data_IF_513501491073
#
_entry.id   IF_513501491073
#
_cell.length_a   1.000
_cell.length_b   1.000
_cell.length_c   1.000
_cell.angle_alpha   90.00
_cell.angle_beta   90.00
_cell.angle_gamma   90.00
#
_symmetry.space_group_name_H-M   'P 1'
#
loop_
_entity.id
_entity.type
_entity.pdbx_description
1 polymer ?
#
# COMPACT_ATOMS: atom_id res chain seq x y z
N UNK A 1 -3.49 -7.21 4.06
CA UNK A 1 -4.70 -8.45 4.14
C UNK A 1 -5.02 -9.80 4.28
N UNK A 2 -3.62 -9.66 3.59
CA UNK A 2 -3.38 -11.40 4.34
C UNK A 2 -2.78 -11.39 5.44
N UNK A 3 -2.26 -10.63 6.02
CA UNK A 3 -1.54 -10.47 7.61
C UNK A 3 -2.79 -10.34 8.35
N UNK A 4 -4.15 -9.99 7.76
CA UNK A 4 -5.24 -10.02 9.06
C UNK A 4 -6.14 -11.66 8.65
N UNK A 5 -5.75 -12.44 7.88
CA UNK A 5 -6.98 -13.72 7.65
C UNK A 5 -7.41 -13.57 6.40
N UNK A 6 -7.30 -12.31 5.64
CA UNK A 6 -8.37 -12.22 4.58
C UNK A 6 -7.95 -12.57 3.22
N UNK A 7 -8.25 -13.62 2.98
CA UNK A 7 -8.14 -14.89 1.43
C UNK A 7 -8.90 -14.25 0.37
N UNK A 8 -9.50 -13.14 0.13
CA UNK A 8 -10.37 -12.40 -0.99
C UNK A 8 -9.73 -11.29 -1.04
N UNK A 9 -8.36 -11.15 -1.66
CA UNK A 9 -8.00 -9.48 -1.38
C UNK A 9 -8.77 -8.32 -2.44
N UNK A 10 -9.43 -6.80 -2.52
CA UNK A 10 -9.52 -6.70 -3.69
C UNK A 10 -9.29 -6.52 -4.78
N UNK A 11 -9.26 -6.85 -6.29
CA UNK A 11 -8.42 -6.25 -7.00
C UNK A 11 -7.97 -4.88 -7.81
N UNK A 12 -6.88 -4.68 -8.25
CA UNK A 12 -6.52 -3.70 -8.69
C UNK A 12 -7.00 -2.98 -8.83
N UNK A 13 -8.03 -3.07 -9.64
CA UNK A 13 -8.90 -1.87 -10.51
C UNK A 13 -9.69 -1.39 -9.15
N UNK A 14 -10.43 -2.24 -8.29
CA UNK A 14 -11.33 -1.64 -7.30
C UNK A 14 -10.72 -1.28 -6.27
N UNK A 15 -9.26 -1.60 -5.53
CA UNK A 15 -8.55 -0.82 -4.96
C UNK A 15 -8.21 0.52 -5.31
N UNK A 16 -7.85 0.69 -6.42
CA UNK A 16 -7.76 2.51 -7.23
C UNK A 16 -8.77 3.11 -7.54
N UNK A 17 -9.86 2.57 -7.54
CA UNK A 17 -10.91 2.84 -7.71
C UNK A 17 -11.30 3.57 -6.10
N UNK A 18 -11.21 3.03 -5.10
CA UNK A 18 -11.16 3.27 -3.72
C UNK A 18 -10.53 4.02 -3.08
N UNK A 19 -9.06 4.22 -3.37
CA UNK A 19 -8.12 4.68 -2.73
C UNK A 19 -8.22 6.30 -2.51
N UNK A 20 -8.82 6.55 -3.86
CA UNK A 20 -8.66 8.32 -3.48
C UNK A 20 -10.12 8.79 -2.85
N UNK A 21 -11.29 7.99 -2.38
CA UNK A 21 -12.79 8.36 -1.70
C UNK A 21 -12.00 7.90 -0.53
N UNK A 22 -11.77 6.91 0.07
CA UNK A 22 -10.91 6.81 1.17
C UNK A 22 -9.57 7.58 1.64
N UNK A 23 -8.75 8.42 0.86
CA UNK A 23 -7.84 9.42 1.37
C UNK A 23 -8.62 10.72 1.92
N UNK A 24 -9.80 11.35 0.82
CA UNK A 24 -10.58 12.19 1.68
C UNK A 24 -11.49 12.26 2.48
N UNK A 25 -11.75 10.75 3.00
CA UNK A 25 -12.16 10.47 3.83
C UNK A 25 -11.29 10.84 5.17
N UNK A 26 -9.95 10.40 5.27
CA UNK A 26 -9.11 10.89 6.14
C UNK A 26 -8.62 12.26 6.35
N UNK A 27 -8.86 12.75 5.23
CA UNK A 27 -8.22 13.99 4.91
C UNK A 27 -7.11 14.02 4.50
N UNK A 28 -6.28 13.22 3.82
CA UNK A 28 -5.19 13.18 3.35
C UNK A 28 -5.51 13.70 1.76
N UNK A 29 -3.84 14.67 1.46
CA UNK A 29 -3.75 14.69 0.12
C UNK A 29 -3.58 13.42 -0.95
N UNK A 30 -4.08 13.08 -1.94
CA UNK A 30 -4.03 11.98 -2.55
C UNK A 30 -3.49 12.03 -3.85
N UNK A 31 -2.19 12.27 -4.39
CA UNK A 31 -1.98 12.11 -5.71
C UNK A 31 -1.35 11.27 -6.67
N UNK A 32 -1.41 11.36 -7.98
CA UNK A 32 -1.41 9.71 -8.33
C UNK A 32 -0.08 10.59 -9.73
N UNK A 33 1.09 10.07 -10.23
CA UNK A 33 1.52 10.79 -11.05
C UNK A 33 2.45 9.33 -12.13
N UNK A 34 1.89 9.41 -13.42
CA UNK A 34 2.46 8.55 -14.17
C UNK A 34 4.36 8.75 -14.55
N UNK A 35 5.32 7.93 -14.38
CA UNK A 35 6.60 7.73 -14.65
C UNK A 35 6.79 6.83 -15.69
N UNK A 36 7.84 6.87 -15.73
CA UNK A 36 8.85 5.61 -16.55
C UNK A 36 8.47 4.27 -16.07
N UNK A 37 8.76 4.30 -14.81
CA UNK A 37 8.66 3.21 -14.26
C UNK A 37 6.93 2.65 -13.22
N UNK A 38 6.29 3.47 -14.45
CA UNK A 38 5.04 2.78 -13.59
C UNK A 38 4.26 4.09 -13.23
N UNK A 39 3.47 4.10 -11.70
CA UNK A 39 2.69 5.03 -10.93
C UNK A 39 3.54 5.51 -9.78
N UNK A 40 3.89 6.55 -9.65
CA UNK A 40 4.34 7.05 -8.26
C UNK A 40 3.07 8.06 -7.55
N UNK A 41 2.77 7.74 -6.26
CA UNK A 41 2.18 8.22 -5.45
C UNK A 41 2.64 8.95 -4.16
N UNK A 42 1.74 10.30 -3.54
CA UNK A 42 2.40 11.15 -2.34
C UNK A 42 1.96 10.10 -1.37
N UNK A 43 1.81 8.74 -1.17
CA UNK A 43 1.61 8.36 0.01
C UNK A 43 2.35 7.15 0.78
N UNK A 44 2.75 7.59 2.50
CA UNK A 44 3.88 6.24 2.32
C UNK A 44 3.25 5.66 3.50
N UNK A 45 3.61 4.43 4.07
CA UNK A 45 2.83 3.72 5.56
C UNK A 45 3.70 4.26 6.56
N UNK A 46 2.49 3.93 8.04
CA UNK A 46 2.83 5.07 8.67
C UNK A 46 3.54 3.67 9.48
N UNK A 47 4.07 3.81 11.05
CA UNK A 47 4.73 3.40 11.80
C UNK A 47 4.08 2.14 12.01
N UNK A 48 2.48 2.02 12.34
CA UNK A 48 1.78 1.20 12.65
C UNK A 48 2.38 0.04 11.73
N UNK A 49 2.50 0.19 10.29
CA UNK A 49 3.16 -1.06 9.29
C UNK A 49 3.72 -1.91 10.07
N UNK A 50 4.59 -1.60 10.97
CA UNK A 50 5.32 -2.51 11.43
C UNK A 50 4.79 -3.91 12.01
N UNK A 51 4.16 -3.76 12.41
CA UNK A 51 2.89 -4.78 13.06
C UNK A 51 2.81 -5.84 12.06
N UNK A 52 2.24 -5.51 10.83
CA UNK A 52 1.99 -6.47 9.24
C UNK A 52 2.87 -6.66 8.53
N UNK A 53 4.30 -5.60 8.39
CA UNK A 53 4.86 -6.29 7.07
C UNK A 53 5.50 -7.46 7.24
N UNK A 54 6.58 -7.97 6.35
CA UNK A 54 7.20 -9.16 6.55
C UNK A 54 8.42 -8.72 6.92
N UNK A 55 9.29 -9.20 7.54
CA UNK A 55 9.90 -9.07 8.08
C UNK A 55 11.11 -9.20 7.05
N UNK A 56 12.34 -8.52 6.96
CA UNK A 56 13.24 -8.58 6.09
C UNK A 56 14.01 -9.52 6.06
N UNK A 57 13.86 -10.78 4.92
CA UNK A 57 15.16 -12.03 5.60
C UNK A 57 16.78 -11.87 5.66
N UNK A 58 16.85 -12.32 6.63
CA UNK A 58 18.44 -12.07 6.80
C UNK A 58 19.57 -12.28 5.48
N UNK A 59 20.24 -11.41 4.99
CA UNK A 59 21.02 -11.69 3.86
C UNK A 59 22.11 -12.63 4.55
N UNK A 60 21.98 -13.91 4.20
CA UNK A 60 22.85 -15.18 4.62
C UNK A 60 23.98 -14.87 3.38
N UNK A 61 25.00 -13.97 4.12
CA UNK A 61 26.49 -13.56 3.39
C UNK A 61 27.24 -15.01 3.31
N UNK A 62 27.43 -15.85 2.31
CA UNK A 62 28.07 -16.82 2.02
C UNK A 62 29.50 -16.41 2.06
#
# INVERSE_FOLDING_TARGET
MEAHGFERPLTLTKFGESLPKIMLEYRKEYRKVRTNKGYSYNVELSGEAEEWLPSVPELRNS
#
